data_IF_310714096155
#
_entry.id   IF_310714096155
#
_cell.length_a   1.000
_cell.length_b   1.000
_cell.length_c   1.000
_cell.angle_alpha   90.00
_cell.angle_beta   90.00
_cell.angle_gamma   90.00
#
_symmetry.space_group_name_H-M   'P 1'
#
loop_
_entity.id
_entity.type
_entity.pdbx_description
1 polymer ?
#
# COMPACT_ATOMS: atom_id res chain seq x y z
N UNK A 1 -1.72 20.58 30.51
CA UNK A 1 -1.29 19.62 29.85
C UNK A 1 0.39 20.00 29.77
N UNK A 2 1.05 19.38 30.31
CA UNK A 2 2.46 19.79 29.88
C UNK A 2 2.84 18.99 28.49
N UNK A 3 3.74 20.26 27.85
CA UNK A 3 3.82 19.36 26.01
C UNK A 3 5.09 19.31 26.09
N UNK A 4 5.05 18.50 24.86
CA UNK A 4 6.53 17.25 24.24
C UNK A 4 7.91 18.41 24.47
N UNK A 5 7.82 19.43 24.44
CA UNK A 5 9.27 21.12 24.70
C UNK A 5 9.35 21.03 25.86
N UNK A 6 8.83 20.37 27.12
CA UNK A 6 8.94 20.94 28.46
C UNK A 6 10.13 19.62 29.20
N UNK A 7 9.89 18.55 28.26
CA UNK A 7 10.68 17.41 28.33
C UNK A 7 12.14 17.29 27.72
N UNK A 8 12.16 18.06 26.68
CA UNK A 8 13.33 18.07 26.10
C UNK A 8 14.71 19.05 27.33
N UNK A 9 13.80 19.71 27.83
CA UNK A 9 14.57 20.84 28.50
C UNK A 9 15.14 20.64 30.07
N UNK A 10 14.45 18.95 30.41
CA UNK A 10 14.76 19.21 31.97
C UNK A 10 15.91 17.94 31.62
N UNK A 11 16.46 17.20 30.43
CA UNK A 11 17.29 16.11 29.66
C UNK A 11 18.48 16.78 29.62
N UNK A 12 18.92 18.20 29.85
CA UNK A 12 19.66 19.12 29.34
C UNK A 12 20.65 19.16 30.50
N UNK A 13 20.06 19.28 31.96
CA UNK A 13 20.63 19.30 32.76
C UNK A 13 21.56 18.11 33.67
N UNK A 14 21.78 16.72 33.01
CA UNK A 14 22.40 15.89 33.78
C UNK A 14 24.01 15.52 33.10
N UNK A 15 24.55 17.21 32.49
CA UNK A 15 25.25 17.10 31.85
C UNK A 15 26.60 18.19 32.66
N UNK A 16 27.09 18.05 34.00
CA UNK A 16 27.76 19.20 34.76
C UNK A 16 28.60 18.20 36.00
N UNK A 17 28.60 16.69 35.98
CA UNK A 17 29.22 16.29 36.93
C UNK A 17 30.32 14.71 36.35
N UNK A 18 31.08 15.32 35.60
CA UNK A 18 32.42 15.28 35.57
C UNK A 18 33.56 15.12 35.91
N UNK A 19 34.03 16.27 36.73
CA UNK A 19 35.29 16.31 36.92
C UNK A 19 35.93 15.56 38.49
N UNK A 20 35.64 14.51 38.40
CA UNK A 20 36.89 13.84 39.56
C UNK A 20 36.90 12.60 38.50
N UNK A 21 38.07 12.17 38.41
CA UNK A 21 38.42 11.10 37.60
C UNK A 21 38.89 10.12 38.20
N UNK A 22 37.61 9.36 37.73
CA UNK A 22 37.42 7.68 38.17
C UNK A 22 37.65 7.18 37.02
N UNK A 23 38.07 5.84 36.77
CA UNK A 23 38.09 4.95 35.72
C UNK A 23 36.71 4.56 35.60
N UNK A 24 35.89 4.44 34.26
CA UNK A 24 34.67 4.40 33.85
C UNK A 24 34.83 3.10 33.17
N UNK A 25 34.97 1.79 34.15
CA UNK A 25 34.81 0.92 33.77
C UNK A 25 33.68 -0.02 33.25
N UNK A 26 33.98 0.28 32.12
CA UNK A 26 33.01 -1.08 30.83
C UNK A 26 31.83 -0.55 30.66
N UNK A 27 31.73 1.09 29.78
CA UNK A 27 30.28 0.51 29.43
C UNK A 27 29.95 -0.35 28.36
N UNK A 28 29.32 -1.62 28.89
CA UNK A 28 28.86 -2.67 27.65
C UNK A 28 28.19 -1.81 26.26
N UNK A 29 28.75 -1.94 24.82
CA UNK A 29 28.57 -1.41 24.01
C UNK A 29 27.14 -2.35 23.83
N UNK A 30 25.97 -1.57 24.20
CA UNK A 30 24.60 -1.99 23.51
C UNK A 30 24.83 -1.60 22.37
N UNK A 31 24.57 -2.68 21.31
CA UNK A 31 24.33 -2.68 20.11
C UNK A 31 23.39 -2.05 19.49
N UNK A 32 23.22 -0.90 19.78
CA UNK A 32 21.83 -0.39 18.78
C UNK A 32 21.09 -1.06 17.80
N UNK A 33 20.29 -2.70 18.26
CA UNK A 33 19.56 -3.25 17.31
C UNK A 33 18.98 -2.12 16.50
N UNK A 34 19.20 -1.09 15.02
CA UNK A 34 18.20 -0.98 14.64
C UNK A 34 17.14 -1.57 14.46
N UNK A 35 15.90 -1.52 14.65
CA UNK A 35 14.80 -1.67 13.87
C UNK A 35 14.69 -1.92 12.80
N UNK A 36 14.63 -3.18 11.58
CA UNK A 36 14.85 -2.99 10.31
C UNK A 36 13.30 -3.03 10.38
N UNK A 37 13.12 -2.25 9.49
CA UNK A 37 11.34 -1.98 8.99
C UNK A 37 10.87 -3.05 8.20
N UNK A 38 11.54 -4.10 7.47
CA UNK A 38 11.17 -5.17 6.74
C UNK A 38 10.50 -5.79 7.63
N UNK A 39 9.76 -5.55 8.95
CA UNK A 39 8.48 -6.74 9.34
C UNK A 39 7.40 -5.65 8.56
N UNK A 40 7.66 -4.05 9.19
CA UNK A 40 6.48 -3.51 7.97
C UNK A 40 6.08 -3.21 6.97
N UNK A 41 7.36 -3.41 5.79
CA UNK A 41 7.29 -3.47 4.78
C UNK A 41 6.77 -4.59 4.17
N UNK A 42 7.27 -6.03 4.58
CA UNK A 42 6.60 -7.66 4.57
C UNK A 42 5.04 -6.90 5.40
N UNK A 43 4.85 -6.57 6.43
CA UNK A 43 3.60 -6.41 6.68
C UNK A 43 2.48 -5.58 5.17
N UNK A 44 2.29 -4.56 5.03
CA UNK A 44 2.10 -3.80 3.98
C UNK A 44 2.05 -4.40 2.60
N UNK A 45 3.15 -4.86 2.04
CA UNK A 45 3.24 -5.55 0.95
C UNK A 45 1.81 -6.94 0.85
N UNK A 46 2.16 -7.42 2.14
CA UNK A 46 0.85 -8.56 2.17
C UNK A 46 -0.76 -8.05 2.41
N UNK A 47 -0.69 -7.18 2.60
CA UNK A 47 -2.20 -6.46 3.08
C UNK A 47 -2.32 -5.47 1.21
N UNK A 48 -1.75 -5.21 1.22
CA UNK A 48 -1.68 -4.49 -0.37
C UNK A 48 -2.01 -5.69 -1.42
N UNK A 49 -1.11 -6.80 -1.04
CA UNK A 49 -1.64 -8.19 -1.74
C UNK A 49 -2.97 -8.79 -1.66
N UNK A 50 -3.00 -8.87 -0.27
CA UNK A 50 -4.68 -9.31 0.06
C UNK A 50 -6.02 -8.60 -1.24
N UNK A 51 -5.97 -7.24 -0.48
CA UNK A 51 -7.02 -6.44 -1.58
C UNK A 51 -6.81 -6.79 -2.89
N UNK A 52 -5.45 -6.68 -3.81
CA UNK A 52 -4.98 -6.76 -5.03
C UNK A 52 -5.79 -7.78 -5.99
N UNK A 53 -5.41 -8.92 -4.67
CA UNK A 53 -5.72 -10.36 -5.58
C UNK A 53 -7.34 -10.98 -6.04
N UNK A 54 -8.32 -10.06 -5.11
CA UNK A 54 -9.78 -10.35 -6.19
C UNK A 54 -9.90 -9.56 -7.10
N UNK A 55 -9.32 -8.36 -6.84
CA UNK A 55 -9.83 -7.55 -8.06
C UNK A 55 -8.77 -8.29 -9.68
N UNK A 56 -7.85 -7.61 -9.41
CA UNK A 56 -6.97 -8.38 -10.59
C UNK A 56 -7.15 -9.45 -11.00
N UNK A 57 -7.24 -10.67 -10.35
CA UNK A 57 -7.31 -12.39 -10.61
C UNK A 57 -8.57 -12.28 -11.38
N UNK A 58 -9.48 -11.97 -10.77
CA UNK A 58 -11.06 -12.06 -11.51
C UNK A 58 -10.93 -11.37 -12.49
N UNK A 59 -10.09 -10.12 -13.04
CA UNK A 59 -10.34 -9.44 -14.33
C UNK A 59 -9.27 -9.93 -14.80
N UNK A 60 -8.48 -10.81 -14.52
CA UNK A 60 -7.67 -11.76 -15.54
C UNK A 60 -7.93 -12.76 -15.95
N UNK A 61 -9.12 -13.20 -15.17
CA UNK A 61 -9.88 -14.06 -15.50
C UNK A 61 -11.21 -13.65 -16.55
N UNK A 62 -11.66 -12.41 -16.77
CA UNK A 62 -12.79 -11.73 -17.03
C UNK A 62 -13.99 -12.20 -16.15
N UNK A 63 -13.86 -12.41 -14.90
CA UNK A 63 -15.13 -12.69 -14.13
C UNK A 63 -15.27 -11.79 -12.44
N UNK A 64 -14.71 -10.59 -12.73
CA UNK A 64 -14.86 -9.67 -12.01
C UNK A 64 -16.29 -9.09 -11.50
N UNK A 65 -16.67 -9.09 -12.76
CA UNK A 65 -18.25 -8.45 -12.41
C UNK A 65 -19.08 -9.53 -12.15
N UNK A 66 -18.71 -10.87 -12.18
CA UNK A 66 -19.51 -11.84 -11.69
C UNK A 66 -19.02 -12.22 -10.19
N UNK A 67 -17.86 -12.22 -10.19
CA UNK A 67 -17.36 -12.39 -8.81
C UNK A 67 -17.32 -11.18 -7.83
N UNK A 68 -17.73 -9.95 -8.08
CA UNK A 68 -17.83 -8.68 -7.59
C UNK A 68 -19.36 -7.94 -7.32
N UNK A 69 -19.86 -8.48 -6.97
CA UNK A 69 -21.39 -7.64 -7.46
C UNK A 69 -21.57 -6.45 -6.01
N UNK A 70 -22.16 -5.58 -6.77
CA UNK A 70 -22.20 -3.95 -6.18
C UNK A 70 -22.82 -3.93 -5.02
N UNK A 71 -22.50 -3.33 -4.03
CA UNK A 71 -23.02 -3.28 -2.66
C UNK A 71 -23.07 -1.39 -2.95
N UNK A 72 -24.33 -1.05 -3.18
CA UNK A 72 -25.11 0.58 -2.99
C UNK A 72 -26.18 0.78 -2.43
N UNK A 73 -26.13 1.55 -1.71
CA UNK A 73 -27.63 2.25 -1.45
C UNK A 73 -29.02 2.04 -2.18
N UNK A 74 -30.08 2.26 -2.11
CA UNK A 74 -30.80 2.54 -2.80
C UNK A 74 -31.24 3.65 -3.45
N UNK A 75 -31.04 3.56 -4.59
CA UNK A 75 -31.21 4.81 -5.52
C UNK A 75 -29.69 5.70 -6.00
N UNK A 76 -28.67 4.71 -5.50
CA UNK A 76 -27.11 5.55 -5.74
C UNK A 76 -26.67 4.89 -7.30
N UNK A 77 -27.23 3.88 -7.83
CA UNK A 77 -26.65 3.67 -9.24
C UNK A 77 -25.28 3.91 -9.62
N UNK A 78 -24.73 3.37 -8.67
CA UNK A 78 -23.16 3.21 -9.10
C UNK A 78 -22.62 1.91 -9.77
N UNK A 79 -23.58 1.09 -10.20
CA UNK A 79 -23.09 -0.22 -10.77
C UNK A 79 -22.24 0.39 -12.32
N UNK A 80 -22.67 1.01 -13.04
CA UNK A 80 -22.09 1.63 -13.83
C UNK A 80 -20.38 2.19 -14.08
N UNK A 81 -20.36 2.28 -12.45
CA UNK A 81 -18.54 3.04 -12.36
C UNK A 81 -18.18 2.12 -10.96
N UNK A 82 -18.44 1.10 -10.31
CA UNK A 82 -17.66 1.00 -9.03
C UNK A 82 -17.29 -0.30 -9.23
N UNK A 83 -16.50 -0.92 -10.40
CA UNK A 83 -15.73 -2.15 -10.91
C UNK A 83 -14.40 -0.79 -11.43
N UNK A 84 -15.12 -0.02 -12.23
CA UNK A 84 -13.63 0.96 -12.96
C UNK A 84 -12.59 1.71 -11.67
N UNK A 85 -13.45 1.86 -10.96
CA UNK A 85 -13.06 2.45 -9.26
C UNK A 85 -12.30 2.08 -8.35
N UNK A 86 -13.14 0.46 -8.44
CA UNK A 86 -11.94 -0.52 -7.30
C UNK A 86 -10.72 -0.52 -8.56
N UNK A 87 -10.93 -1.08 -9.85
CA UNK A 87 -9.18 -1.19 -10.45
C UNK A 87 -8.88 -0.35 -10.50
N UNK A 88 -9.04 0.67 -11.21
CA UNK A 88 -8.47 2.17 -10.81
C UNK A 88 -7.93 2.75 -9.23
N UNK A 89 -8.47 2.61 -8.89
CA UNK A 89 -7.89 3.30 -7.70
C UNK A 89 -7.19 2.23 -6.91
N UNK A 90 -6.81 0.76 -7.15
CA UNK A 90 -6.27 -0.31 -6.87
C UNK A 90 -4.71 -0.09 -7.68
N UNK A 91 -4.43 0.54 -9.01
CA UNK A 91 -3.64 0.22 -9.89
C UNK A 91 -3.08 1.71 -9.66
N UNK A 92 -3.94 2.61 -9.20
CA UNK A 92 -2.89 3.99 -8.28
C UNK A 92 -2.23 4.08 -7.48
N UNK A 93 -3.19 3.07 -6.42
CA UNK A 93 -2.36 2.89 -5.33
C UNK A 93 -1.20 1.63 -5.14
N UNK A 94 -0.94 0.86 -5.93
CA UNK A 94 -0.15 0.20 -6.24
C UNK A 94 1.05 0.54 -7.03
N UNK A 95 0.95 1.52 -8.04
CA UNK A 95 1.69 2.06 -8.70
C UNK A 95 3.57 2.02 -8.60
N UNK A 96 3.64 2.73 -7.30
CA UNK A 96 4.94 3.16 -6.34
C UNK A 96 5.58 1.37 -6.24
N UNK A 97 4.71 0.83 -5.96
CA UNK A 97 5.26 -0.90 -5.58
C UNK A 97 5.71 -1.63 -6.35
N UNK A 98 4.95 -1.29 -7.70
CA UNK A 98 4.87 -1.71 -9.38
C UNK A 98 6.19 -0.85 -10.00
N UNK A 99 6.63 0.12 -9.62
CA UNK A 99 7.30 0.50 -10.42
C UNK A 99 8.96 0.52 -9.39
N UNK A 100 8.93 -0.35 -8.19
CA UNK A 100 9.97 -0.32 -7.79
C UNK A 100 11.39 -1.14 -8.24
N UNK A 101 12.10 -0.50 -8.21
CA UNK A 101 13.48 -1.07 -8.22
C UNK A 101 14.34 -1.54 -7.47
N UNK A 102 15.52 -2.45 -7.73
CA UNK A 102 15.76 -3.28 -6.45
C UNK A 102 15.40 -4.11 -5.27
N UNK A 103 14.57 -4.70 -5.87
CA UNK A 103 13.92 -5.80 -4.90
C UNK A 103 13.65 -7.04 -5.62
N UNK A 104 13.80 -7.76 -4.24
CA UNK A 104 14.85 -9.63 -4.02
C UNK A 104 13.99 -9.96 -3.72
N UNK A 105 14.14 -11.39 -3.70
CA UNK A 105 13.88 -12.75 -3.04
C UNK A 105 11.94 -12.85 -3.35
N UNK A 106 11.28 -13.12 -2.38
CA UNK A 106 10.01 -13.84 -2.63
C UNK A 106 9.37 -12.06 -2.97
N UNK A 107 9.56 -11.09 -2.95
CA UNK A 107 8.81 -9.37 -3.26
C UNK A 107 8.96 -9.40 -4.50
N UNK A 108 10.23 -9.69 -5.24
CA UNK A 108 10.40 -9.22 -6.69
C UNK A 108 9.69 -10.34 -7.38
N UNK A 109 9.84 -11.37 -7.22
CA UNK A 109 8.71 -12.57 -7.42
C UNK A 109 6.90 -12.27 -7.19
N UNK A 110 6.85 -11.76 -6.53
CA UNK A 110 5.45 -11.39 -5.87
C UNK A 110 4.97 -10.00 -7.37
N UNK A 111 5.92 -9.07 -6.77
CA UNK A 111 6.18 -8.08 -7.88
C UNK A 111 5.70 -7.93 -9.50
N UNK A 112 6.90 -8.92 -9.75
CA UNK A 112 6.29 -9.71 -11.06
C UNK A 112 4.99 -10.42 -11.23
N UNK A 113 4.25 -11.05 -10.53
CA UNK A 113 3.55 -11.66 -10.75
C UNK A 113 2.21 -10.50 -11.24
N UNK A 114 1.86 -9.72 -10.13
CA UNK A 114 0.86 -8.71 -10.10
C UNK A 114 1.27 -7.61 -11.30
N UNK A 115 2.30 -7.36 -11.83
CA UNK A 115 2.81 -6.91 -12.71
C UNK A 115 2.31 -7.16 -13.95
N UNK A 116 2.01 -8.74 -14.08
CA UNK A 116 1.63 -9.64 -15.41
C UNK A 116 0.50 -9.43 -14.80
N UNK A 117 -0.21 -9.36 -13.91
CA UNK A 117 -1.77 -10.03 -13.40
C UNK A 117 -2.74 -8.26 -13.64
N UNK A 118 -1.67 -7.22 -13.74
CA UNK A 118 -2.30 -5.60 -13.43
C UNK A 118 -2.85 -5.58 -15.57
N UNK A 119 -1.56 -6.33 -15.90
CA UNK A 119 -1.66 -6.19 -17.81
C UNK A 119 -2.63 -6.80 -18.02
N UNK A 120 -3.13 -8.06 -17.71
CA UNK A 120 -3.93 -9.01 -18.24
C UNK A 120 -5.67 -8.50 -17.74
N UNK A 121 -5.47 -7.81 -16.76
CA UNK A 121 -6.65 -7.01 -15.67
C UNK A 121 -6.69 -5.55 -16.78
N UNK A 122 -6.21 -4.84 -17.59
CA UNK A 122 -6.00 -4.04 -17.96
C UNK A 122 -6.78 -4.09 -19.45
N UNK A 123 -6.18 -5.36 -19.97
CA UNK A 123 -6.63 -6.00 -21.22
C UNK A 123 -8.16 -5.82 -20.86
N UNK A 124 -8.24 -6.76 -19.78
CA UNK A 124 -9.84 -7.54 -19.65
C UNK A 124 -11.11 -6.21 -19.36
N UNK A 125 -10.34 -5.45 -18.55
CA UNK A 125 -10.97 -3.86 -18.58
C UNK A 125 -11.88 -2.97 -19.72
N UNK A 126 -10.52 -3.05 -20.70
CA UNK A 126 -10.84 -2.31 -21.73
C UNK A 126 -10.98 -2.79 -22.98
N UNK A 127 -11.17 -4.57 -23.15
CA UNK A 127 -11.54 -4.60 -24.62
C UNK A 127 -13.20 -4.76 -24.40
N UNK A 128 -13.98 -4.20 -25.77
CA UNK A 128 -15.74 -4.05 -25.62
C UNK A 128 -15.81 -5.33 -25.89
N UNK A 129 -15.33 -6.46 -26.00
CA UNK A 129 -15.74 -7.85 -26.03
C UNK A 129 -15.55 -8.56 -24.65
N UNK A 130 -14.76 -7.84 -23.85
CA UNK A 130 -15.05 -8.86 -22.44
C UNK A 130 -15.95 -8.49 -21.65
N UNK A 131 -16.68 -9.67 -20.74
CA UNK A 131 -17.81 -9.07 -19.97
C UNK A 131 -17.64 -8.17 -18.77
N UNK A 132 -16.22 -8.15 -18.42
CA UNK A 132 -15.54 -7.30 -17.81
C UNK A 132 -15.32 -5.65 -18.43
N UNK A 133 -15.94 -5.51 -18.93
CA UNK A 133 -15.58 -3.98 -19.92
C UNK A 133 -16.04 -3.17 -19.31
N UNK A 134 -15.03 -1.88 -19.13
CA UNK A 134 -15.41 -0.83 -17.89
C UNK A 134 -15.82 0.28 -18.65
N UNK A 135 -16.80 1.11 -18.20
CA UNK A 135 -17.26 2.21 -18.30
C UNK A 135 -16.39 3.29 -18.26
N UNK A 136 -15.83 3.36 -19.50
CA UNK A 136 -14.66 5.15 -20.08
C UNK A 136 -15.14 6.04 -20.78
N UNK A 137 -16.46 6.35 -21.12
CA UNK A 137 -17.36 7.36 -21.22
C UNK A 137 -18.30 7.79 -21.12
N UNK A 138 -18.82 7.15 -20.50
CA UNK A 138 -20.48 7.98 -19.54
C UNK A 138 -20.06 7.96 -18.08
N UNK A 139 -21.14 8.89 -18.02
CA UNK A 139 -21.10 9.83 -16.89
C UNK A 139 -20.20 11.19 -16.67
N UNK A 140 -20.55 12.10 -15.97
CA UNK A 140 -19.60 13.42 -15.85
C UNK A 140 -18.50 13.16 -15.10
N UNK A 141 -17.16 12.71 -15.33
CA UNK A 141 -16.27 12.60 -14.98
C UNK A 141 -16.02 11.30 -14.72
N UNK A 142 -15.87 10.21 -14.49
CA UNK A 142 -15.58 9.11 -13.77
C UNK A 142 -14.07 9.63 -12.73
N UNK A 143 -13.41 10.63 -12.61
CA UNK A 143 -12.87 10.95 -11.66
C UNK A 143 -13.03 11.03 -10.62
N UNK A 144 -12.19 9.87 -9.82
CA UNK A 144 -11.62 10.17 -8.67
C UNK A 144 -11.21 11.07 -8.07
N UNK A 145 -12.08 12.52 -8.25
CA UNK A 145 -11.72 13.50 -7.42
C UNK A 145 -12.65 13.41 -6.09
N UNK A 146 -12.02 13.35 -4.97
CA UNK A 146 -12.22 13.65 -3.39
C UNK A 146 -12.55 14.66 -3.49
#
# INVERSE_FOLDING_TARGET
MKTRRDFFKSAAAIGVLGATGLPLTGAAEDKIEIATGENDRLYWVSVMAKIARPVLENLARRELKKSMPVESQPGANRKSVSHLEAFGRLLCGMAPWLAAENLNGEELKSQQQFSKLAQIALDAATDPQSPDFMNFSEGGQPLVDA
#
